data_IF_985541697679
#
_entry.id   IF_985541697679
#
_cell.length_a   1.000
_cell.length_b   1.000
_cell.length_c   1.000
_cell.angle_alpha   90.00
_cell.angle_beta   90.00
_cell.angle_gamma   90.00
#
_symmetry.space_group_name_H-M   'P 1'
#
loop_
_entity.id
_entity.type
_entity.pdbx_description
1 polymer ?
#
# COMPACT_ATOMS: atom_id res chain seq x y z
N UNK A 1 -13.03 -3.35 12.89
CA UNK A 1 -12.70 -4.60 13.02
C UNK A 1 -14.16 -5.24 13.45
N UNK A 2 -15.18 -4.90 14.14
CA UNK A 2 -16.16 -5.79 14.83
C UNK A 2 -17.30 -6.25 13.72
N UNK A 3 -17.11 -5.11 12.67
CA UNK A 3 -18.05 -5.60 11.23
C UNK A 3 -17.50 -6.98 10.55
N UNK A 4 -15.57 -7.10 10.81
CA UNK A 4 -15.08 -7.93 9.49
C UNK A 4 -15.40 -9.48 9.77
N UNK A 5 -15.98 -9.75 11.07
CA UNK A 5 -16.05 -11.13 11.76
C UNK A 5 -17.28 -11.32 12.34
N UNK A 6 -18.89 -11.14 11.51
CA UNK A 6 -20.16 -11.27 12.32
C UNK A 6 -20.50 -12.47 12.98
N UNK A 7 -19.41 -13.34 12.48
CA UNK A 7 -19.61 -15.16 13.23
C UNK A 7 -18.62 -15.08 14.29
N UNK A 8 -17.82 -13.99 14.77
CA UNK A 8 -16.48 -14.06 16.17
C UNK A 8 -16.80 -13.14 16.83
N UNK A 9 -16.73 -13.66 17.95
CA UNK A 9 -16.32 -12.64 19.12
C UNK A 9 -15.10 -12.02 18.95
N UNK A 10 -15.01 -10.79 19.16
CA UNK A 10 -13.74 -9.96 18.56
C UNK A 10 -12.81 -9.42 19.89
N UNK A 11 -12.32 -9.69 20.75
CA UNK A 11 -11.50 -9.68 21.89
C UNK A 11 -9.94 -8.75 21.52
N UNK A 12 -10.45 -7.41 21.57
CA UNK A 12 -9.29 -6.38 21.23
C UNK A 12 -7.92 -6.53 22.68
N UNK A 13 -6.70 -7.25 22.63
CA UNK A 13 -6.03 -6.87 23.55
C UNK A 13 -5.36 -5.24 23.94
N UNK A 14 -4.70 -4.84 24.66
CA UNK A 14 -4.23 -3.91 24.62
C UNK A 14 -3.22 -3.38 23.05
N UNK A 15 -3.09 -1.98 22.97
CA UNK A 15 -2.17 -2.10 22.13
C UNK A 15 -0.91 -2.01 22.56
N UNK A 16 -0.41 -2.09 23.75
CA UNK A 16 0.97 -2.09 24.14
C UNK A 16 0.68 -3.47 25.13
N UNK A 17 0.56 -4.19 24.83
CA UNK A 17 0.61 -5.56 25.35
C UNK A 17 1.99 -5.86 25.64
N UNK A 18 2.38 -5.65 27.61
CA UNK A 18 3.73 -6.33 28.07
C UNK A 18 3.51 -7.90 28.06
N UNK A 19 4.62 -8.50 27.98
CA UNK A 19 4.74 -9.92 28.23
C UNK A 19 4.38 -10.56 29.59
N UNK A 20 4.49 -9.65 30.23
CA UNK A 20 4.05 -10.72 31.50
C UNK A 20 2.01 -10.23 32.17
N UNK A 21 2.04 -9.09 31.28
CA UNK A 21 0.38 -9.24 30.74
C UNK A 21 -0.37 -10.20 29.74
N UNK A 22 0.77 -10.32 29.16
CA UNK A 22 0.19 -11.85 27.90
C UNK A 22 0.23 -12.92 29.11
N UNK A 23 1.12 -13.16 30.23
CA UNK A 23 1.06 -14.40 30.50
C UNK A 23 0.67 -14.76 31.65
N UNK A 24 0.21 -13.75 32.30
CA UNK A 24 -0.93 -13.56 33.29
C UNK A 24 -2.55 -13.43 32.72
N UNK A 25 -2.53 -12.47 31.94
CA UNK A 25 -4.26 -12.40 31.25
C UNK A 25 -4.36 -13.12 30.23
N UNK A 26 -3.87 -13.40 29.02
CA UNK A 26 -3.95 -13.62 27.58
C UNK A 26 -4.04 -15.07 27.28
N UNK A 27 -2.64 -15.71 28.11
CA UNK A 27 -1.95 -17.19 27.86
C UNK A 27 -3.43 -18.04 28.25
N UNK A 28 -3.86 -17.87 29.21
CA UNK A 28 -4.25 -18.71 29.91
C UNK A 28 -6.41 -18.61 29.35
N UNK A 29 -6.62 -17.53 28.68
CA UNK A 29 -7.69 -17.27 28.11
C UNK A 29 -7.82 -17.90 26.83
N UNK A 30 -6.37 -17.44 25.92
CA UNK A 30 -6.59 -18.17 24.73
C UNK A 30 -6.36 -19.64 24.61
N UNK A 31 -5.64 -20.44 25.63
CA UNK A 31 -5.57 -21.88 25.84
C UNK A 31 -6.85 -22.36 26.05
N UNK A 32 -7.65 -21.86 26.60
CA UNK A 32 -8.79 -22.04 27.31
C UNK A 32 -9.88 -22.31 26.05
N UNK A 33 -10.35 -21.74 25.11
CA UNK A 33 -11.22 -21.61 24.27
C UNK A 33 -10.39 -22.55 22.88
N UNK A 34 -11.06 -23.63 22.44
CA UNK A 34 -10.26 -24.56 20.96
C UNK A 34 -10.63 -24.18 19.68
N UNK A 35 -11.22 -23.04 20.10
CA UNK A 35 -11.68 -22.20 18.75
C UNK A 35 -11.22 -20.68 18.81
N UNK A 36 -10.21 -20.85 19.56
CA UNK A 36 -9.43 -19.65 19.70
C UNK A 36 -8.65 -19.36 18.36
N UNK A 37 -8.34 -18.11 17.60
CA UNK A 37 -7.85 -17.62 17.10
C UNK A 37 -6.89 -16.59 17.24
N UNK A 38 -5.69 -16.05 16.75
CA UNK A 38 -4.74 -14.91 17.18
C UNK A 38 -4.65 -14.22 16.25
N UNK A 39 -4.77 -12.67 15.73
CA UNK A 39 -4.40 -11.88 14.98
C UNK A 39 -3.67 -10.54 15.54
N UNK A 40 -2.57 -10.38 14.46
CA UNK A 40 -1.76 -9.37 14.83
C UNK A 40 -1.49 -7.95 13.83
N UNK A 41 -1.82 -7.06 14.36
CA UNK A 41 -1.73 -6.22 12.90
C UNK A 41 -0.30 -5.78 13.18
N UNK A 42 -0.24 -6.16 11.88
CA UNK A 42 1.53 -6.46 11.27
C UNK A 42 2.55 -6.81 12.68
N UNK A 43 3.45 -5.86 12.79
CA UNK A 43 4.43 -6.72 14.09
C UNK A 43 4.10 -6.25 15.35
N UNK A 44 2.67 -5.55 15.36
CA UNK A 44 2.63 -4.59 16.63
C UNK A 44 2.20 -5.33 17.88
N UNK A 45 2.05 -6.99 17.55
CA UNK A 45 1.94 -8.00 18.46
C UNK A 45 3.55 -8.32 19.49
N UNK A 46 3.17 -9.18 20.35
CA UNK A 46 4.13 -10.01 20.99
C UNK A 46 5.35 -10.35 20.03
N UNK A 47 6.63 -10.44 20.35
CA UNK A 47 7.29 -10.78 18.51
C UNK A 47 7.42 -12.46 19.12
N UNK A 48 7.04 -13.51 20.34
CA UNK A 48 6.67 -14.13 20.78
C UNK A 48 5.49 -15.13 20.14
N UNK A 49 4.62 -14.01 20.12
CA UNK A 49 2.76 -14.76 20.04
C UNK A 49 3.05 -15.48 18.95
N UNK A 50 3.29 -15.15 17.74
CA UNK A 50 3.84 -16.33 16.82
C UNK A 50 3.83 -17.35 16.89
N UNK A 51 5.31 -17.61 17.51
CA UNK A 51 5.67 -18.99 18.19
C UNK A 51 4.77 -19.92 18.93
N UNK A 52 4.51 -18.91 20.19
CA UNK A 52 3.53 -19.27 21.16
C UNK A 52 2.29 -20.04 20.33
N UNK A 53 1.52 -19.65 19.18
CA UNK A 53 0.39 -19.80 18.50
C UNK A 53 0.72 -21.12 17.87
N UNK A 54 2.26 -21.22 17.10
CA UNK A 54 2.39 -22.50 16.58
C UNK A 54 2.94 -23.65 17.15
N UNK A 55 3.24 -23.62 18.74
CA UNK A 55 3.83 -24.56 19.38
C UNK A 55 2.35 -24.96 20.12
N UNK A 56 1.17 -24.51 20.32
CA UNK A 56 0.02 -24.66 20.68
C UNK A 56 -0.68 -25.19 19.53
N UNK A 57 -0.57 -25.45 18.41
CA UNK A 57 -1.39 -25.15 17.44
C UNK A 57 -2.41 -24.38 17.16
N UNK A 58 -2.50 -23.02 17.69
CA UNK A 58 -3.50 -22.09 17.38
C UNK A 58 -3.14 -21.79 16.20
N UNK A 59 -4.36 -21.02 15.19
CA UNK A 59 -4.15 -20.41 14.46
C UNK A 59 -4.17 -18.83 14.51
N UNK A 60 -2.79 -18.40 13.90
CA UNK A 60 -2.39 -17.07 13.70
C UNK A 60 -2.33 -16.32 12.45
N UNK A 61 -2.61 -15.08 12.73
CA UNK A 61 -2.19 -14.47 10.96
C UNK A 61 -2.09 -12.92 11.74
N UNK A 62 -0.75 -12.56 10.84
CA UNK A 62 -0.78 -11.18 10.75
C UNK A 62 -1.81 -10.30 9.76
N UNK A 63 -2.55 -9.14 10.17
CA UNK A 63 -3.55 -8.35 9.49
C UNK A 63 -2.89 -6.85 9.44
N UNK A 64 -3.16 -6.91 8.02
CA UNK A 64 -2.86 -5.42 7.29
C UNK A 64 -4.01 -5.09 6.35
N UNK A 65 -4.06 -3.60 6.56
CA UNK A 65 -5.14 -2.45 4.79
C UNK A 65 -4.33 -3.79 3.92
N UNK A 66 -5.27 -4.31 2.85
CA UNK A 66 -5.12 -4.55 1.77
C UNK A 66 -5.01 -3.35 0.87
N UNK A 67 -4.99 -3.44 -0.46
CA UNK A 67 -3.95 -2.73 -1.52
C UNK A 67 -5.12 -1.79 -2.16
N UNK A 68 -6.36 -1.95 -1.65
CA UNK A 68 -7.77 -0.93 -1.70
C UNK A 68 -8.26 -0.88 -0.64
N UNK A 69 -8.26 0.40 -0.01
CA UNK A 69 -8.49 0.74 1.26
C UNK A 69 -9.49 1.74 1.40
N UNK A 70 -9.91 2.81 1.00
CA UNK A 70 -11.14 3.50 1.59
C UNK A 70 -10.63 5.28 0.21
N UNK A 71 -12.06 5.66 0.66
CA UNK A 71 -11.86 7.15 -0.44
C UNK A 71 -10.60 7.82 0.33
N UNK A 72 -10.16 8.25 1.42
CA UNK A 72 -9.54 9.14 2.54
C UNK A 72 -8.74 8.71 3.24
N UNK A 73 -7.73 9.49 3.76
CA UNK A 73 -6.74 9.15 4.16
C UNK A 73 -7.23 9.29 5.71
N UNK A 74 -7.62 8.10 6.60
CA UNK A 74 -7.93 7.85 8.04
C UNK A 74 -9.10 9.34 8.69
N UNK A 75 -9.44 10.01 7.85
CA UNK A 75 -10.41 11.04 8.36
C UNK A 75 -11.92 11.05 8.90
N UNK A 76 -12.52 9.68 8.48
CA UNK A 76 -13.91 9.43 8.59
C UNK A 76 -13.49 7.83 9.80
N UNK A 77 -12.52 7.79 10.28
CA UNK A 77 -12.75 6.44 11.28
C UNK A 77 -13.38 5.22 10.14
N UNK A 78 -13.69 4.98 9.07
CA UNK A 78 -14.07 4.57 7.93
C UNK A 78 -13.49 3.26 8.44
N UNK A 79 -13.97 1.62 8.20
CA UNK A 79 -13.47 0.51 8.28
C UNK A 79 -12.52 0.10 7.28
N UNK A 80 -11.59 -0.38 6.81
CA UNK A 80 -10.99 -0.61 5.54
C UNK A 80 -11.62 -1.39 4.56
N UNK A 81 -12.18 -1.56 3.57
CA UNK A 81 -12.39 -2.06 2.60
C UNK A 81 -12.09 -3.97 2.13
N UNK A 82 -10.93 -3.80 2.44
CA UNK A 82 -9.93 -4.68 1.95
C UNK A 82 -8.97 -5.07 3.38
N UNK A 83 -8.50 -5.84 4.01
CA UNK A 83 -7.87 -6.69 4.49
C UNK A 83 -6.99 -7.92 4.52
N UNK A 84 -5.27 -7.96 4.47
CA UNK A 84 -4.77 -9.21 3.61
C UNK A 84 -4.51 -9.85 5.36
N UNK A 85 -4.57 -11.08 5.15
CA UNK A 85 -4.38 -12.38 6.32
C UNK A 85 -3.32 -13.23 5.86
N UNK A 86 -1.99 -13.05 6.53
CA UNK A 86 -1.10 -13.93 6.59
C UNK A 86 -0.72 -14.77 7.64
N UNK A 87 -0.45 -15.98 6.94
CA UNK A 87 0.09 -17.13 8.50
C UNK A 87 1.27 -17.14 8.52
N UNK A 88 2.22 -16.97 7.08
CA UNK A 88 3.92 -16.95 7.15
C UNK A 88 4.14 -15.66 7.54
N UNK A 89 4.04 -14.58 6.79
CA UNK A 89 4.63 -13.36 7.35
C UNK A 89 4.21 -11.78 6.11
N UNK A 90 4.41 -10.85 6.68
CA UNK A 90 3.78 -10.03 5.87
C UNK A 90 4.26 -9.79 4.54
N UNK A 91 3.31 -9.34 3.70
CA UNK A 91 4.07 -9.26 2.33
C UNK A 91 5.17 -7.94 2.15
N UNK A 92 5.26 -7.93 2.72
CA UNK A 92 6.21 -6.56 1.98
C UNK A 92 7.41 -6.74 3.14
N UNK A 93 7.60 -8.09 3.82
CA UNK A 93 9.19 -8.81 4.14
C UNK A 93 9.63 -9.61 3.03
N UNK A 94 10.68 -8.96 3.14
CA UNK A 94 11.84 -9.75 1.86
C UNK A 94 12.25 -10.89 2.38
N UNK A 95 12.73 -10.93 3.91
CA UNK A 95 13.47 -11.65 4.22
C UNK A 95 12.91 -13.32 4.63
N UNK A 96 11.96 -13.13 4.34
CA UNK A 96 11.41 -14.86 4.14
C UNK A 96 9.87 -15.13 3.60
N UNK A 97 9.34 -16.11 3.03
CA UNK A 97 8.30 -16.23 2.71
C UNK A 97 7.11 -15.93 3.00
N UNK A 98 6.35 -15.30 2.22
CA UNK A 98 4.90 -14.82 2.46
C UNK A 98 4.04 -15.54 2.11
N UNK A 99 2.17 -15.26 1.69
CA UNK A 99 1.55 -16.15 1.56
C UNK A 99 1.22 -15.36 0.67
N UNK A 100 1.18 -13.83 0.11
CA UNK A 100 1.56 -13.56 -1.05
C UNK A 100 2.45 -13.79 -2.12
N UNK A 101 3.44 -14.38 -1.57
CA UNK A 101 4.72 -14.71 -2.32
C UNK A 101 4.56 -16.33 -3.13
N UNK A 102 4.13 -16.93 -2.32
CA UNK A 102 3.32 -18.59 -2.48
C UNK A 102 2.35 -18.74 -3.27
N UNK A 103 1.18 -17.51 -3.11
CA UNK A 103 0.14 -17.43 -4.58
C UNK A 103 0.74 -16.79 -5.54
N UNK A 104 2.03 -16.29 -5.48
CA UNK A 104 2.47 -15.58 -6.98
C UNK A 104 3.15 -16.83 -7.28
N UNK A 105 3.82 -17.48 -6.50
CA UNK A 105 4.81 -18.91 -7.30
C UNK A 105 4.07 -20.20 -7.48
N UNK A 106 3.01 -20.28 -6.98
CA UNK A 106 2.53 -21.78 -7.33
C UNK A 106 0.99 -21.79 -8.05
N UNK A 107 0.04 -20.28 -8.10
CA UNK A 107 -1.10 -20.73 -8.46
C UNK A 107 -0.95 -20.76 -10.03
N UNK A 108 -1.81 -21.20 -10.67
CA UNK A 108 -1.36 -22.04 -12.21
C UNK A 108 -2.44 -20.73 -13.12
N UNK A 109 -1.99 -19.86 -13.26
CA UNK A 109 -2.28 -18.51 -13.53
C UNK A 109 -2.38 -18.83 -15.30
N UNK A 110 -1.53 -19.51 -15.66
CA UNK A 110 -1.70 -19.98 -17.03
C UNK A 110 -2.98 -20.85 -17.43
N UNK A 111 -3.55 -21.49 -16.62
CA UNK A 111 -4.63 -22.62 -16.30
C UNK A 111 -6.21 -21.90 -16.09
N UNK A 112 -5.74 -20.81 -15.89
CA UNK A 112 -6.99 -19.81 -15.56
C UNK A 112 -7.26 -18.52 -15.75
N UNK A 113 -8.00 -18.97 -17.36
CA UNK A 113 -7.97 -17.81 -18.40
C UNK A 113 -8.84 -16.65 -18.13
N UNK A 114 -9.97 -17.54 -17.02
CA UNK A 114 -11.18 -16.24 -16.90
C UNK A 114 -10.69 -15.22 -15.47
N UNK A 115 -10.01 -16.40 -14.76
CA UNK A 115 -9.31 -15.44 -13.97
C UNK A 115 -8.42 -13.61 -14.23
N UNK A 116 -7.30 -14.02 -15.30
CA UNK A 116 -6.62 -13.25 -16.01
C UNK A 116 -7.31 -12.33 -17.35
N UNK A 117 -8.69 -12.86 -17.50
CA UNK A 117 -9.41 -11.75 -18.24
C UNK A 117 -10.29 -10.88 -17.29
N UNK A 118 -10.56 -11.60 -16.17
CA UNK A 118 -10.94 -10.17 -14.76
C UNK A 118 -9.57 -9.49 -14.30
N UNK A 119 -8.65 -9.85 -14.48
CA UNK A 119 -7.74 -9.30 -13.62
C UNK A 119 -7.25 -8.38 -14.71
N UNK A 120 -7.40 -8.04 -16.38
CA UNK A 120 -7.49 -7.13 -17.38
C UNK A 120 -8.66 -6.36 -16.88
N UNK A 121 -9.24 -6.53 -17.13
CA UNK A 121 -10.58 -5.61 -16.80
C UNK A 121 -10.23 -4.68 -15.59
N UNK A 122 -10.40 -5.49 -14.66
CA UNK A 122 -10.51 -4.46 -13.11
C UNK A 122 -9.14 -3.63 -13.37
N UNK A 123 -7.84 -4.03 -13.94
CA UNK A 123 -6.57 -3.39 -13.99
C UNK A 123 -7.32 -1.91 -14.97
N UNK A 124 -7.93 -1.99 -15.89
CA UNK A 124 -8.76 -1.64 -16.97
C UNK A 124 -9.38 -0.39 -15.68
N UNK A 125 -10.62 -0.81 -15.19
CA UNK A 125 -11.58 -0.40 -14.04
C UNK A 125 -10.50 0.70 -13.46
N UNK A 126 -9.81 0.01 -12.72
CA UNK A 126 -8.87 0.86 -11.77
C UNK A 126 -8.24 2.37 -12.02
N UNK A 127 -7.90 1.94 -13.39
CA UNK A 127 -6.53 2.80 -13.79
C UNK A 127 -8.00 4.44 -14.36
N UNK A 128 -9.08 3.66 -14.93
CA UNK A 128 -10.51 4.51 -15.24
C UNK A 128 -10.81 5.35 -14.16
N UNK A 129 -10.67 4.46 -12.62
CA UNK A 129 -11.41 6.00 -11.80
C UNK A 129 -10.23 6.29 -11.37
N UNK A 130 -8.76 5.72 -11.21
CA UNK A 130 -8.01 6.90 -10.95
C UNK A 130 -7.84 6.53 -9.58
N UNK A 131 -8.97 5.34 -8.73
CA UNK A 131 -8.21 4.92 -7.51
C UNK A 131 -7.20 4.49 -7.71
N UNK A 132 -6.39 4.90 -6.08
CA UNK A 132 -5.37 4.64 -5.52
C UNK A 132 -5.69 4.19 -3.51
N UNK A 133 -4.34 3.76 -3.24
CA UNK A 133 -4.84 2.60 -1.58
C UNK A 133 -5.72 4.09 -1.28
N UNK A 134 -4.80 5.09 -0.68
CA UNK A 134 -5.68 6.28 -0.03
C UNK A 134 -6.59 7.49 -0.77
N UNK A 135 -6.45 7.42 -2.14
CA UNK A 135 -7.48 8.20 -3.43
C UNK A 135 -7.17 9.91 -2.95
N UNK A 136 -6.17 10.18 -2.04
CA UNK A 136 -5.81 11.79 -1.49
C UNK A 136 -5.21 12.23 -2.68
N UNK A 137 -5.53 13.43 -2.72
CA UNK A 137 -4.62 14.32 -3.49
C UNK A 137 -5.55 15.27 -4.62
N UNK A 138 -5.28 16.54 -4.95
CA UNK A 138 -5.60 17.22 -6.10
C UNK A 138 -5.37 16.69 -7.36
N UNK A 139 -6.74 16.89 -7.89
CA UNK A 139 -6.93 16.94 -9.45
C UNK A 139 -5.89 17.88 -10.30
N UNK A 140 -4.38 18.30 -10.23
CA UNK A 140 -4.14 19.38 -10.57
C UNK A 140 -3.37 18.58 -12.01
N UNK A 141 -3.15 19.79 -13.22
CA UNK A 141 -2.48 19.89 -14.40
C UNK A 141 -0.93 19.73 -14.04
N UNK A 142 0.01 18.77 -14.20
CA UNK A 142 1.00 18.46 -14.06
C UNK A 142 1.89 19.39 -14.89
N UNK A 143 0.89 19.23 -16.18
CA UNK A 143 2.22 20.59 -17.29
C UNK A 143 1.94 21.60 -16.42
N UNK A 144 1.94 22.41 -15.65
CA UNK A 144 1.72 23.27 -14.80
C UNK A 144 3.07 23.27 -13.50
N UNK A 145 2.72 22.22 -13.47
CA UNK A 145 3.72 22.09 -12.04
C UNK A 145 5.02 21.26 -12.59
N UNK A 146 5.58 20.45 -12.90
CA UNK A 146 6.39 19.77 -13.88
C UNK A 146 7.21 20.56 -15.26
N UNK A 147 6.05 21.59 -15.40
CA UNK A 147 6.61 22.69 -17.04
C UNK A 147 7.10 21.81 -17.82
N UNK A 148 7.26 22.12 -19.16
CA UNK A 148 7.24 21.59 -20.52
C UNK A 148 7.89 20.09 -20.47
N UNK A 149 6.89 19.18 -21.08
CA UNK A 149 7.97 17.39 -21.21
C UNK A 149 9.25 18.12 -22.85
N UNK A 150 10.39 18.28 -21.92
CA UNK A 150 11.35 18.47 -23.21
C UNK A 150 12.30 17.47 -23.58
N UNK A 151 12.35 16.18 -22.73
CA UNK A 151 12.32 14.50 -22.55
C UNK A 151 11.87 13.49 -22.23
N UNK A 152 13.07 13.08 -21.51
CA UNK A 152 12.72 11.64 -20.55
C UNK A 152 12.23 12.36 -19.08
N UNK A 153 11.58 11.66 -18.51
CA UNK A 153 10.70 12.30 -16.97
C UNK A 153 10.66 11.21 -16.52
N UNK A 154 11.53 11.62 -15.48
CA UNK A 154 11.78 10.48 -14.39
C UNK A 154 10.85 11.11 -13.09
N UNK A 155 10.00 9.91 -12.40
CA UNK A 155 9.69 10.33 -11.04
C UNK A 155 10.06 9.57 -9.78
N UNK A 156 10.74 10.36 -8.63
CA UNK A 156 11.43 9.30 -7.70
C UNK A 156 10.00 9.48 -6.40
N UNK A 157 9.77 8.52 -5.97
CA UNK A 157 8.64 8.02 -4.77
C UNK A 157 9.62 8.63 -4.08
N UNK A 158 8.94 9.24 -2.96
CA UNK A 158 9.39 9.54 -1.50
C UNK A 158 8.53 8.71 -0.55
N UNK A 159 8.70 7.69 0.54
CA UNK A 159 8.52 7.03 1.63
C UNK A 159 9.12 7.76 2.90
N UNK A 160 8.09 7.62 3.91
CA UNK A 160 8.77 7.61 5.26
C UNK A 160 9.91 6.52 5.87
N UNK A 161 11.17 7.20 6.08
CA UNK A 161 12.04 6.22 6.16
C UNK A 161 11.87 4.89 7.47
N UNK A 162 10.63 5.04 8.36
CA UNK A 162 10.81 4.14 9.35
C UNK A 162 9.80 3.17 9.04
N UNK A 163 8.88 3.41 8.15
CA UNK A 163 8.22 2.40 7.17
C UNK A 163 8.75 0.69 7.10
N UNK A 164 7.68 0.09 7.57
CA UNK A 164 8.15 -1.37 8.04
C UNK A 164 8.61 -1.66 6.38
N UNK A 165 7.94 -1.49 5.40
CA UNK A 165 8.39 -1.96 4.44
C UNK A 165 9.64 -1.80 3.80
N UNK A 166 10.30 -0.30 4.13
CA UNK A 166 11.61 -0.35 3.91
C UNK A 166 12.58 -1.24 4.84
N UNK A 167 12.27 -1.16 6.66
CA UNK A 167 12.79 -1.98 7.57
C UNK A 167 12.86 -3.49 7.11
N UNK A 168 12.04 -4.19 6.19
CA UNK A 168 11.66 -5.24 6.44
C UNK A 168 12.01 -5.99 4.72
N UNK A 169 11.76 -4.56 3.34
CA UNK A 169 11.56 -5.24 2.32
C UNK A 169 13.08 -4.58 1.56
N UNK A 170 13.97 -4.02 2.33
CA UNK A 170 15.87 -3.06 1.84
C UNK A 170 16.21 -3.81 2.72
N UNK A 171 17.34 -4.27 2.12
CA UNK A 171 18.83 -4.58 2.03
C UNK A 171 19.71 -3.79 2.88
N UNK A 172 19.65 -2.69 2.31
CA UNK A 172 20.05 -1.29 2.17
C UNK A 172 19.69 -0.22 2.71
N UNK A 173 20.36 0.15 3.54
CA UNK A 173 19.58 1.61 4.05
C UNK A 173 19.58 2.86 3.32
N UNK A 174 18.68 2.94 2.31
CA UNK A 174 18.22 4.05 1.40
C UNK A 174 17.91 5.52 2.45
N UNK A 175 18.00 6.46 2.29
CA UNK A 175 16.90 7.63 2.38
C UNK A 175 16.74 8.41 1.16
N UNK A 176 15.31 8.42 1.11
CA UNK A 176 14.93 9.67 0.01
C UNK A 176 15.54 10.15 -0.93
N UNK A 177 16.51 11.71 -0.15
CA UNK A 177 18.07 11.97 -1.14
C UNK A 177 18.55 11.18 -1.76
N UNK A 178 18.94 9.99 -1.12
CA UNK A 178 19.69 8.75 -1.96
C UNK A 178 19.15 8.32 -3.52
N UNK A 179 17.49 8.23 -3.10
CA UNK A 179 17.33 7.29 -4.45
C UNK A 179 17.17 8.63 -5.77
N UNK A 180 16.93 10.24 -4.74
CA UNK A 180 16.71 11.37 -6.29
C UNK A 180 18.51 11.45 -6.63
N UNK A 181 19.65 11.11 -5.96
CA UNK A 181 20.75 11.27 -6.14
C UNK A 181 20.97 9.95 -7.19
N UNK A 182 20.43 8.98 -7.26
CA UNK A 182 20.93 7.66 -7.61
C UNK A 182 19.81 8.14 -9.47
N UNK A 183 18.78 8.25 -9.19
CA UNK A 183 17.77 8.33 -10.61
C UNK A 183 18.33 9.69 -11.34
N UNK A 184 18.71 11.04 -10.93
CA UNK A 184 19.98 11.54 -11.51
C UNK A 184 20.66 11.26 -12.14
N UNK A 185 21.78 10.87 -11.58
CA UNK A 185 23.09 9.86 -11.95
C UNK A 185 23.18 8.66 -12.97
N UNK A 186 21.76 8.20 -12.92
CA UNK A 186 21.47 6.88 -13.97
C UNK A 186 20.77 7.10 -15.41
N UNK A 187 20.21 8.66 -15.36
CA UNK A 187 19.24 9.33 -16.49
C UNK A 187 19.81 10.60 -17.13
N UNK A 188 21.26 11.16 -17.47
CA UNK A 188 21.84 12.28 -17.86
C UNK A 188 20.79 12.53 -18.70
N UNK A 189 20.18 14.29 -18.60
CA UNK A 189 19.65 15.19 -19.21
C UNK A 189 18.24 14.83 -19.15
N UNK A 190 17.79 13.83 -18.46
CA UNK A 190 16.51 13.76 -17.97
C UNK A 190 15.59 15.06 -16.54
N UNK A 191 14.18 14.91 -16.79
CA UNK A 191 13.86 15.73 -15.68
C UNK A 191 13.12 14.93 -14.55
N UNK A 192 13.92 15.20 -13.97
CA UNK A 192 13.95 14.77 -12.05
C UNK A 192 12.80 15.23 -11.45
N UNK A 193 11.64 14.86 -11.35
CA UNK A 193 10.52 15.21 -10.48
C UNK A 193 11.04 14.15 -8.84
N UNK A 194 10.84 14.55 -8.18
CA UNK A 194 10.89 14.31 -6.54
C UNK A 194 9.64 14.42 -6.17
N UNK A 195 8.25 13.37 -5.79
CA UNK A 195 6.96 13.17 -4.55
C UNK A 195 7.88 12.97 -3.42
N UNK A 196 7.87 14.33 -2.39
CA UNK A 196 7.92 13.10 -1.25
C UNK A 196 6.64 12.96 -0.28
N UNK A 197 7.01 12.20 0.50
CA UNK A 197 5.57 11.65 1.10
C UNK A 197 5.14 12.63 2.16
N UNK A 198 3.57 12.70 1.80
CA UNK A 198 2.95 13.90 2.77
C UNK A 198 3.27 14.67 3.81
N UNK A 199 3.72 12.83 5.10
CA UNK A 199 4.34 13.52 6.13
C UNK A 199 5.80 14.24 6.22
N UNK A 200 6.47 13.59 5.39
CA UNK A 200 7.52 14.26 4.94
C UNK A 200 7.40 15.81 4.85
N UNK A 201 6.68 16.07 4.14
CA UNK A 201 6.68 17.77 3.64
C UNK A 201 5.81 18.44 5.11
N UNK A 202 5.06 17.82 5.93
CA UNK A 202 4.94 18.51 6.67
C UNK A 202 5.40 18.35 8.19
N UNK A 203 6.73 18.13 7.87
CA UNK A 203 7.59 17.79 8.84
C UNK A 203 7.46 17.09 10.51
N UNK A 204 6.24 16.03 10.21
CA UNK A 204 5.71 15.15 11.71
C UNK A 204 6.61 13.80 11.19
N UNK A 205 7.55 14.06 9.85
CA UNK A 205 8.34 12.86 10.11
C UNK A 205 10.10 12.77 10.68
N UNK A 206 10.50 12.08 11.14
CA UNK A 206 11.93 12.35 11.69
C UNK A 206 12.71 12.65 10.39
N UNK A 207 13.67 13.89 10.69
CA UNK A 207 13.92 14.14 9.21
C UNK A 207 16.03 13.88 9.11
N UNK A 208 15.22 12.22 8.45
CA UNK A 208 16.36 11.43 7.76
C UNK A 208 17.05 11.83 6.50
N UNK A 209 15.86 12.50 5.72
CA UNK A 209 16.29 13.33 4.69
C UNK A 209 15.66 14.91 4.42
N UNK A 210 16.48 15.57 3.60
CA UNK A 210 15.87 16.48 3.54
C UNK A 210 15.92 17.11 1.83
N UNK A 211 14.73 17.31 1.75
CA UNK A 211 14.11 17.61 0.31
C UNK A 211 14.82 18.92 -0.64
N UNK A 212 15.58 20.05 0.59
CA UNK A 212 16.02 21.37 0.16
C UNK A 212 17.61 20.48 0.00
N UNK A 213 18.25 19.34 0.25
CA UNK A 213 19.27 18.79 -0.47
C UNK A 213 19.29 18.20 -1.71
N UNK A 214 18.60 18.01 -2.52
CA UNK A 214 18.46 17.77 -3.77
C UNK A 214 17.98 18.44 -4.59
N UNK A 215 16.98 19.81 -4.22
CA UNK A 215 16.08 20.73 -4.95
C UNK A 215 17.32 21.15 -6.29
N UNK A 216 18.05 21.36 -6.29
CA UNK A 216 19.48 21.77 -7.14
C UNK A 216 19.51 20.51 -8.38
N UNK A 217 18.66 19.42 -8.16
CA UNK A 217 18.84 18.25 -9.34
C UNK A 217 17.91 17.97 -9.56
N UNK A 218 16.19 17.92 -9.06
CA UNK A 218 15.30 17.83 -8.93
C UNK A 218 14.35 18.77 -8.80
N UNK A 219 13.27 18.56 -9.50
CA UNK A 219 11.90 19.21 -9.18
C UNK A 219 11.32 18.82 -8.15
N UNK A 220 11.32 19.62 -6.64
CA UNK A 220 10.69 18.58 -5.45
C UNK A 220 9.23 19.21 -5.56
N UNK A 221 8.21 18.24 -5.65
CA UNK A 221 6.76 18.54 -5.52
C UNK A 221 6.47 18.89 -3.85
N UNK A 222 6.34 20.47 -3.59
CA UNK A 222 5.88 20.56 -2.79
C UNK A 222 4.02 20.07 -2.52
N UNK A 223 3.20 20.19 -3.28
CA UNK A 223 1.85 19.75 -3.65
C UNK A 223 1.47 18.38 -3.32
N UNK A 224 0.55 18.37 -2.71
CA UNK A 224 0.05 16.43 -2.65
C UNK A 224 -0.96 16.74 -3.68
N UNK A 225 -0.31 16.13 -4.64
CA UNK A 225 -1.17 15.89 -5.87
C UNK A 225 -1.46 14.64 -6.23
N UNK A 226 -2.18 13.82 -6.72
CA UNK A 226 -2.82 12.29 -6.94
C UNK A 226 -1.76 11.59 -7.39
N UNK A 227 -1.82 10.31 -6.99
CA UNK A 227 -0.69 9.60 -7.68
C UNK A 227 -1.24 9.25 -9.00
N UNK A 228 -2.36 9.37 -9.43
CA UNK A 228 -2.66 9.47 -11.02
C UNK A 228 -2.15 10.05 -11.46
N UNK A 229 -2.36 11.51 -11.28
CA UNK A 229 -2.21 12.59 -11.70
C UNK A 229 -0.75 12.43 -11.97
N UNK A 230 0.06 12.04 -11.15
CA UNK A 230 1.46 12.04 -10.75
C UNK A 230 2.30 11.45 -11.50
N UNK A 231 1.78 10.36 -12.30
CA UNK A 231 2.06 9.53 -13.25
C UNK A 231 1.90 9.85 -14.90
N UNK A 232 1.10 11.01 -15.44
CA UNK A 232 0.64 11.17 -16.19
C UNK A 232 2.02 11.35 -17.87
N UNK A 233 3.22 12.21 -17.32
CA UNK A 233 3.85 12.03 -17.89
C UNK A 233 5.59 11.94 -17.70
N UNK A 234 5.08 10.91 -17.15
CA UNK A 234 6.40 10.03 -16.31
C UNK A 234 6.91 8.49 -17.60
N UNK A 235 8.21 9.08 -17.75
CA UNK A 235 8.45 7.55 -18.44
C UNK A 235 9.06 6.82 -17.63
N UNK A 236 9.57 7.07 -16.53
CA UNK A 236 10.26 5.98 -15.69
C UNK A 236 10.01 6.26 -13.99
N UNK A 237 9.50 5.36 -12.99
CA UNK A 237 9.61 5.68 -11.54
C UNK A 237 10.67 4.87 -10.91
N UNK A 238 10.90 5.65 -9.72
CA UNK A 238 12.15 4.76 -8.78
C UNK A 238 11.61 4.73 -7.81
N UNK A 239 11.61 3.89 -6.60
CA UNK A 239 11.20 3.86 -5.36
C UNK A 239 11.72 2.82 -4.93
N UNK A 240 11.89 2.68 -3.63
CA UNK A 240 12.47 1.78 -2.68
C UNK A 240 11.21 0.28 -2.94
N UNK A 241 10.57 0.81 -2.01
CA UNK A 241 9.79 -0.58 -1.56
C UNK A 241 8.11 -0.18 -1.75
N UNK A 242 7.49 1.18 -2.07
CA UNK A 242 6.16 2.13 -2.04
C UNK A 242 5.35 1.40 -2.92
N UNK A 243 4.16 0.97 -2.44
CA UNK A 243 2.85 0.31 -3.21
C UNK A 243 2.69 1.48 -4.24
N UNK A 244 3.00 2.76 -4.45
CA UNK A 244 3.15 3.60 -5.87
C UNK A 244 3.76 3.05 -7.33
N UNK A 245 5.00 2.70 -6.81
CA UNK A 245 5.79 1.67 -7.92
C UNK A 245 4.97 0.10 -8.51
N UNK A 246 3.47 -0.35 -7.55
CA UNK A 246 3.23 -1.33 -8.44
C UNK A 246 2.29 -0.61 -9.13
N UNK A 247 1.30 0.68 -8.86
CA UNK A 247 0.69 1.31 -9.33
C UNK A 247 1.19 2.23 -10.42
N UNK A 248 2.09 2.08 -10.65
CA UNK A 248 3.04 2.95 -12.14
C UNK A 248 3.10 1.85 -13.14
N UNK A 249 3.69 0.11 -12.45
CA UNK A 249 3.50 -1.16 -13.23
C UNK A 249 2.58 -1.21 -13.61
N UNK A 250 1.16 -0.86 -12.84
CA UNK A 250 -0.34 -1.35 -13.73
C UNK A 250 -0.69 -0.12 -15.06
N UNK A 251 0.31 0.74 -15.25
CA UNK A 251 -0.12 2.04 -15.82
C UNK A 251 1.21 1.56 -17.30
N UNK A 252 1.83 0.64 -17.10
CA UNK A 252 2.60 0.36 -18.02
C UNK A 252 3.98 1.56 -17.97
N UNK A 253 4.61 1.51 -16.87
CA UNK A 253 5.69 2.58 -16.82
C UNK A 253 6.61 1.58 -16.31
N UNK A 254 7.80 1.95 -16.78
CA UNK A 254 9.32 1.62 -16.35
C UNK A 254 9.02 1.32 -14.85
N UNK A 255 9.64 0.63 -14.13
CA UNK A 255 9.84 0.62 -12.41
C UNK A 255 11.33 0.10 -12.11
N UNK A 256 12.01 1.24 -11.28
CA UNK A 256 13.45 0.54 -10.84
C UNK A 256 12.87 0.47 -9.20
N UNK A 257 12.96 -0.69 -8.79
CA UNK A 257 12.57 -1.19 -7.47
C UNK A 257 14.23 -0.95 -6.63
N UNK A 258 14.41 -0.50 -5.45
CA UNK A 258 15.90 -0.59 -4.65
C UNK A 258 15.74 -1.37 -3.71
N UNK A 259 14.85 -1.51 -3.27
CA UNK A 259 14.17 -2.86 -2.42
C UNK A 259 13.92 -3.84 -2.92
N UNK A 260 12.95 -4.38 -2.29
CA UNK A 260 12.79 -5.67 -2.68
C UNK A 260 11.19 -5.79 -2.81
N UNK A 261 10.04 -4.75 -2.39
CA UNK A 261 8.79 -4.70 -2.51
C UNK A 261 8.00 -6.28 -3.24
N UNK A 262 6.43 -6.90 -2.79
CA UNK A 262 6.34 -7.61 -2.76
C UNK A 262 6.14 -8.18 -4.75
N UNK A 263 6.23 -7.05 -5.40
CA UNK A 263 6.02 -6.72 -6.74
C UNK A 263 7.20 -7.10 -7.67
N UNK A 264 8.33 -6.50 -6.89
CA UNK A 264 9.85 -7.11 -7.31
C UNK A 264 10.03 -8.48 -7.75
N UNK A 265 11.10 -8.43 -8.46
CA UNK A 265 11.70 -10.43 -8.64
C UNK A 265 10.98 -10.89 -10.09
N UNK A 266 9.71 -10.16 -10.16
CA UNK A 266 9.00 -11.50 -11.47
C UNK A 266 8.94 -11.15 -12.68
N UNK A 267 9.90 -10.62 -12.91
CA UNK A 267 10.54 -9.68 -14.85
C UNK A 267 9.82 -8.44 -14.71
N UNK A 268 8.74 -8.10 -13.95
CA UNK A 268 8.07 -6.90 -14.91
C UNK A 268 8.81 -5.31 -13.92
N UNK A 269 10.12 -5.52 -13.45
CA UNK A 269 10.76 -4.40 -12.88
C UNK A 269 12.32 -4.43 -12.95
N UNK A 270 13.24 -2.80 -13.06
CA UNK A 270 14.76 -3.26 -12.73
C UNK A 270 14.81 -3.23 -11.47
N UNK A 271 15.05 -4.37 -10.88
CA UNK A 271 15.35 -4.71 -9.43
C UNK A 271 16.81 -4.85 -9.08
N UNK A 272 17.27 -3.52 -8.79
CA UNK A 272 18.23 -3.02 -7.36
C UNK A 272 18.38 -4.56 -5.96
N UNK A 273 17.27 -4.73 -6.06
CA UNK A 273 17.41 -5.94 -4.53
C UNK A 273 16.93 -6.96 -4.74
N UNK A 274 17.57 -8.53 -5.72
CA UNK A 274 17.20 -9.36 -6.44
C UNK A 274 16.73 -10.49 -4.51
N UNK A 275 15.73 -11.11 -5.26
CA UNK A 275 15.15 -12.11 -4.84
C UNK A 275 15.15 -13.92 -5.09
N UNK A 276 16.16 -14.62 -4.24
CA UNK A 276 16.89 -16.15 -4.94
C UNK A 276 15.45 -16.75 -4.79
N UNK A 277 14.06 -16.10 -4.54
CA UNK A 277 13.17 -17.21 -4.01
C UNK A 277 11.99 -17.15 -5.41
N UNK A 278 12.01 -15.95 -5.47
CA UNK A 278 11.54 -15.65 -7.02
C UNK A 278 11.85 -15.52 -8.33
N UNK A 279 11.80 -17.19 -8.87
CA UNK A 279 12.01 -17.20 -9.72
C UNK A 279 11.07 -17.50 -10.93
N UNK A 280 10.01 -17.35 -11.13
CA UNK A 280 9.18 -17.50 -12.10
C UNK A 280 8.86 -16.12 -12.66
N UNK A 281 8.47 -15.64 -13.79
CA UNK A 281 8.53 -14.66 -14.64
C UNK A 281 6.88 -14.64 -14.57
N UNK A 282 5.87 -12.79 -14.15
CA UNK A 282 5.06 -13.45 -14.30
C UNK A 282 4.36 -11.80 -15.39
N UNK A 283 2.94 -12.17 -16.03
CA UNK A 283 2.56 -11.02 -16.58
C UNK A 283 1.90 -9.83 -15.51
N UNK A 284 1.81 -8.43 -15.75
CA UNK A 284 0.82 -7.41 -14.96
C UNK A 284 -0.04 -8.21 -14.50
N UNK A 285 -1.00 -8.80 -15.35
CA UNK A 285 -2.47 -9.39 -15.37
C UNK A 285 -2.50 -10.66 -13.91
N UNK A 286 -1.19 -11.70 -14.19
CA UNK A 286 -1.14 -12.64 -13.33
C UNK A 286 -0.56 -12.18 -11.99
N UNK A 287 0.67 -10.71 -11.43
CA UNK A 287 0.93 -10.22 -10.43
C UNK A 287 -0.01 -9.56 -10.11
N UNK A 288 -1.25 -8.82 -10.56
CA UNK A 288 -2.62 -8.13 -10.02
C UNK A 288 -3.68 -9.05 -9.67
N UNK A 289 -3.81 -10.18 -10.40
CA UNK A 289 -4.48 -11.12 -9.98
C UNK A 289 -4.55 -12.07 -8.73
N UNK A 290 -3.12 -11.99 -8.22
CA UNK A 290 -2.67 -12.69 -7.11
C UNK A 290 -2.91 -12.03 -5.91
N UNK A 291 -2.40 -10.47 -5.88
CA UNK A 291 -1.96 -9.07 -5.14
C UNK A 291 -3.60 -8.85 -5.02
N UNK A 292 -4.06 -8.48 -5.95
CA UNK A 292 -5.76 -7.79 -5.73
C UNK A 292 -6.91 -9.21 -5.68
N UNK A 293 -7.05 -9.89 -6.35
CA UNK A 293 -8.23 -10.60 -6.21
C UNK A 293 -8.19 -12.14 -5.34
N UNK A 294 -6.82 -13.08 -5.20
CA UNK A 294 -7.02 -13.83 -3.83
C UNK A 294 -6.08 -14.29 -3.34
N UNK A 295 -5.45 -12.49 -2.78
CA UNK A 295 -4.63 -12.62 -1.67
C UNK A 295 -5.73 -11.53 -0.83
N UNK A 296 -6.11 -10.40 -0.69
CA UNK A 296 -6.79 -10.15 0.01
C UNK A 296 -8.08 -10.46 0.34
N UNK A 297 -8.96 -10.17 0.99
CA UNK A 297 -10.47 -10.20 1.56
C UNK A 297 -10.80 -8.69 1.39
N UNK A 298 -12.05 -8.92 0.71
CA UNK A 298 -13.05 -7.56 0.84
C UNK A 298 -14.40 -7.76 1.18
N UNK A 299 -14.62 -6.62 2.18
CA UNK A 299 -15.98 -6.32 2.94
C UNK A 299 -16.46 -5.58 2.48
N UNK A 300 -18.29 -5.23 2.38
CA UNK A 300 -18.86 -3.72 2.52
C UNK A 300 -19.41 -3.72 3.96
N UNK A 301 -18.72 -2.42 4.48
CA UNK A 301 -18.97 -1.94 5.91
C UNK A 301 -20.74 -1.83 5.80
N UNK A 302 -21.06 -1.02 4.85
CA UNK A 302 -22.35 -0.80 4.90
C UNK A 302 -23.56 -2.36 4.71
N UNK A 303 -23.58 -3.06 4.27
CA UNK A 303 -24.27 -4.27 3.81
C UNK A 303 -23.60 -5.48 5.02
N UNK A 304 -22.46 -5.33 5.84
CA UNK A 304 -22.20 -6.16 6.61
C UNK A 304 -21.17 -7.78 5.46
N UNK A 305 -21.46 -7.79 4.60
CA UNK A 305 -20.93 -8.87 3.92
C UNK A 305 -19.42 -8.55 3.62
N UNK A 306 -18.75 -10.37 3.09
CA UNK A 306 -18.18 -10.19 2.40
C UNK A 306 -18.58 -10.08 0.29
N UNK A 307 -17.60 -9.41 -0.31
CA UNK A 307 -17.35 -8.67 -1.60
C UNK A 307 -16.36 -9.14 -2.38
N UNK A 308 -16.78 -9.25 -3.24
CA UNK A 308 -15.41 -9.27 -4.36
C UNK A 308 -14.78 -8.48 -4.33
N UNK A 309 -13.58 -8.11 -5.70
CA UNK A 309 -13.05 -6.97 -5.54
C UNK A 309 -13.65 -5.78 -6.60
N UNK A 310 -13.98 -6.37 -7.53
CA UNK A 310 -15.29 -5.88 -8.74
C UNK A 310 -16.02 -4.79 -7.88
N UNK A 311 -16.91 -5.44 -7.16
CA UNK A 311 -17.75 -4.78 -6.03
C UNK A 311 -17.16 -3.70 -5.35
N UNK A 312 -16.06 -4.09 -4.92
CA UNK A 312 -15.47 -3.06 -4.01
C UNK A 312 -14.88 -1.76 -4.67
N UNK A 313 -14.46 -2.06 -6.10
CA UNK A 313 -14.52 -0.66 -6.85
C UNK A 313 -15.28 0.34 -7.01
N UNK A 314 -16.24 -0.34 -6.84
CA UNK A 314 -17.51 0.17 -7.29
C UNK A 314 -17.85 0.46 -6.38
N UNK A 315 -18.17 0.57 -5.46
CA UNK A 315 -18.33 1.23 -4.02
C UNK A 315 -17.45 2.23 -3.30
N UNK A 316 -16.16 2.44 -3.89
CA UNK A 316 -15.14 3.44 -3.65
C UNK A 316 -15.28 3.97 -5.05
N UNK A 317 -15.52 3.85 -6.08
CA UNK A 317 -15.72 4.84 -7.09
C UNK A 317 -17.44 5.80 -6.70
N UNK A 318 -18.53 4.94 -6.14
CA UNK A 318 -19.39 5.95 -5.61
C UNK A 318 -19.44 6.40 -4.43
N UNK A 319 -18.68 6.38 -3.51
CA UNK A 319 -18.29 6.99 -2.20
C UNK A 319 -17.10 8.30 -2.63
N UNK A 320 -16.39 8.07 -3.62
CA UNK A 320 -15.20 8.94 -3.84
C UNK A 320 -16.71 10.39 -4.83
N UNK A 321 -17.41 9.98 -5.38
CA UNK A 321 -17.97 11.09 -6.09
C UNK A 321 -18.91 11.84 -5.13
N UNK A 322 -19.49 10.67 -3.74
CA UNK A 322 -20.50 11.17 -3.42
C UNK A 322 -19.84 12.30 -1.64
N UNK A 323 -18.28 11.81 -1.85
CA UNK A 323 -17.74 12.32 -0.75
C UNK A 323 -17.21 14.04 -1.94
N UNK A 324 -16.73 14.27 -3.21
CA UNK A 324 -16.70 15.32 -3.92
C UNK A 324 -17.89 16.20 -4.26
N UNK A 325 -18.45 15.74 -3.92
CA UNK A 325 -20.70 16.47 -3.93
C UNK A 325 -20.11 17.23 -2.67
N UNK A 326 -20.46 16.66 -1.69
CA UNK A 326 -20.56 16.69 -0.35
C UNK A 326 -19.85 17.82 0.18
N UNK A 327 -18.26 17.44 -0.22
CA UNK A 327 -17.36 18.98 0.24
C UNK A 327 -17.52 20.16 -0.85
N UNK A 328 -18.02 20.18 -1.97
CA UNK A 328 -18.66 20.82 -2.89
C UNK A 328 -19.54 21.54 -2.60
N UNK A 329 -20.67 20.96 -2.08
CA UNK A 329 -22.38 21.95 -1.56
C UNK A 329 -21.28 22.53 0.47
N UNK A 330 -20.56 21.52 1.33
CA UNK A 330 -19.93 22.57 2.19
C UNK A 330 -18.93 23.95 2.15
N UNK A 331 -18.41 24.20 1.06
CA UNK A 331 -17.49 24.88 0.37
C UNK A 331 -18.17 25.89 -0.31
N UNK A 332 -19.30 25.58 -0.85
CA UNK A 332 -20.62 26.53 -1.11
C UNK A 332 -21.14 27.31 0.25
N UNK A 333 -21.65 26.45 1.21
CA UNK A 333 -22.82 26.94 2.57
C UNK A 333 -21.75 27.47 3.31
N UNK A 334 -19.86 27.50 3.17
CA UNK A 334 -19.24 28.09 4.36
C UNK A 334 -19.21 29.72 3.57
N UNK A 335 -19.81 30.38 3.29
CA UNK A 335 -19.95 31.76 2.37
C UNK A 335 -20.97 32.37 3.68
N UNK A 336 -21.71 31.60 4.79
CA UNK A 336 -22.18 32.09 5.74
C UNK A 336 -21.73 30.82 7.12
N UNK A 337 -20.67 31.48 7.75
CA UNK A 337 -20.17 31.05 8.89
C UNK A 337 -21.34 31.74 9.89
N UNK A 338 -21.11 31.20 11.19
CA UNK A 338 -19.88 30.59 12.08
C UNK A 338 -19.89 29.23 12.81
N UNK A 339 -18.99 28.69 13.28
CA UNK A 339 -18.11 28.14 14.82
C UNK A 339 -19.09 26.97 15.63
N UNK A 340 -18.37 26.41 15.88
CA UNK A 340 -18.49 25.31 17.18
C UNK A 340 -17.12 24.73 17.52
N UNK A 341 -16.20 24.82 17.96
CA UNK A 341 -15.99 24.45 19.68
C UNK A 341 -15.71 23.43 19.77
N UNK A 342 -14.64 22.48 20.42
CA UNK A 342 -14.13 21.45 20.98
C UNK A 342 -14.69 20.15 21.02
#
# INVERSE_FOLDING_TARGET
MYDWFPDKEIIFAPTRLWPIEFDINWKWRILSDRRAEVMAWQYKGLPQLKNFCATKNIPFHYVEDGFIRSVSLGALETPPMSLAFDRQDMYFNANGPTDLETILSTYDFDGDGDLRLSAKALIEKLLRTGLSKYNSGADVSVEKLYGPKTGKRILVIGQVERDASIAYGSREKYNNNDIVRLAYRENPGAQIIYKPHPEVLQGTAEPTSDPKLVSGICTVLEQNISLAESFRTIDHVYTITSLSGFEALLRGLKVTTLGCPFYSGWGLTDDRQPSDRRKRKLTIEQLFAGAYILYPKYFDPVAKEYIDIERAIDLLAEMRVAYTLAFRSADRNSLSSPVFSL
#
